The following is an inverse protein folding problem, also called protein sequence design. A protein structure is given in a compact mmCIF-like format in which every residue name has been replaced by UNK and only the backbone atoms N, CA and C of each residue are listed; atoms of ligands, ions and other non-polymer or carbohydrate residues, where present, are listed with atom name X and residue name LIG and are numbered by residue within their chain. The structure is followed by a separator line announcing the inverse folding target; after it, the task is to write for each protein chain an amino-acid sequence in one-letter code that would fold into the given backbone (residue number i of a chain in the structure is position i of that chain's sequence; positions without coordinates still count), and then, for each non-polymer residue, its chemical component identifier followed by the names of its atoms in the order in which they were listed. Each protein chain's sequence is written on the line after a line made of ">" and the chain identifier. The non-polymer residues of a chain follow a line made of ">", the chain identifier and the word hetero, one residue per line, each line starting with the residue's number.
data_IF_193555674251
#
_entry.id   IF_193555674251
#
_cell.length_a   1.000
_cell.length_b   1.000
_cell.length_c   1.000
_cell.angle_alpha   90.00
_cell.angle_beta   90.00
_cell.angle_gamma   90.00
#
_symmetry.space_group_name_H-M   'P 1'
#
loop_
_entity.id
_entity.type
_entity.pdbx_description
1 polymer ?
#
# COMPACT_ATOMS: atom_id res chain seq x y z
N UNK A 1 -0.04 2.80 7.50
CA UNK A 1 0.92 3.56 6.88
C UNK A 1 1.53 2.43 6.13
N UNK A 2 2.20 2.92 4.68
CA UNK A 2 2.80 1.70 3.86
C UNK A 2 4.20 2.15 3.42
N UNK A 3 4.77 0.85 2.44
CA UNK A 3 6.05 1.29 1.85
C UNK A 3 6.81 0.41 3.04
N UNK A 4 7.99 0.25 2.30
CA UNK A 4 8.96 -0.54 2.27
C UNK A 4 9.78 0.09 4.29
N UNK A 5 9.38 1.44 4.43
CA UNK A 5 9.93 2.06 5.97
C UNK A 5 9.13 1.83 6.77
N UNK A 6 8.01 1.16 6.35
CA UNK A 6 6.81 1.03 7.11
C UNK A 6 6.72 -1.00 7.77
N UNK A 7 7.74 -1.37 7.65
CA UNK A 7 8.48 -2.48 8.23
C UNK A 7 9.18 -2.01 9.71
N UNK A 8 9.93 -0.98 9.91
CA UNK A 8 10.19 -0.58 11.04
C UNK A 8 9.81 -0.73 12.50
N UNK A 9 10.30 -1.63 13.24
CA UNK A 9 9.43 -2.03 14.34
C UNK A 9 9.30 -0.32 15.59
N UNK A 10 10.26 0.94 15.53
CA UNK A 10 9.63 1.62 16.48
C UNK A 10 9.00 2.83 15.96
N UNK A 11 8.57 2.70 14.38
CA UNK A 11 7.70 3.38 13.73
C UNK A 11 6.55 2.63 13.74
N UNK A 12 6.02 1.57 14.08
CA UNK A 12 4.57 0.58 14.04
C UNK A 12 4.50 1.05 15.91
N UNK A 13 5.45 0.88 16.50
CA UNK A 13 4.76 0.64 17.73
C UNK A 13 4.61 2.43 18.07
N UNK A 14 5.12 3.56 17.83
CA UNK A 14 4.74 4.74 18.29
C UNK A 14 3.67 5.04 17.48
N UNK A 15 3.73 4.74 16.00
CA UNK A 15 1.98 4.66 15.77
C UNK A 15 1.31 4.31 16.16
N UNK A 16 1.39 2.75 17.02
CA UNK A 16 0.13 2.19 17.22
C UNK A 16 -0.25 3.08 19.00
N UNK A 17 0.65 3.32 19.43
CA UNK A 17 0.90 4.52 21.20
C UNK A 17 0.25 5.81 20.68
N UNK A 18 0.36 6.48 19.39
CA UNK A 18 -0.30 7.52 19.46
C UNK A 18 -1.82 7.39 18.72
N UNK A 19 -2.28 6.04 17.93
CA UNK A 19 -3.47 5.60 17.05
C UNK A 19 -4.06 5.46 18.61
N UNK A 20 -3.58 5.08 19.75
CA UNK A 20 -4.22 4.03 21.15
C UNK A 20 -4.46 5.65 21.91
N UNK A 21 -4.05 6.61 21.83
CA UNK A 21 -3.92 7.83 22.94
C UNK A 21 -5.15 8.83 22.21
N UNK A 22 -4.99 9.03 20.39
CA UNK A 22 -6.23 9.63 19.90
C UNK A 22 -7.54 8.54 19.37
N UNK A 23 -7.40 7.79 19.67
CA UNK A 23 -8.60 6.97 19.11
C UNK A 23 -8.66 6.39 17.86
N UNK A 24 -7.55 6.69 17.28
CA UNK A 24 -7.34 6.35 15.58
C UNK A 24 -7.51 4.53 15.26
N UNK A 25 -8.65 4.00 14.32
CA UNK A 25 -8.27 2.61 14.17
C UNK A 25 -6.34 3.12 13.19
N UNK A 26 -5.43 2.14 13.74
CA UNK A 26 -4.52 2.43 12.76
C UNK A 26 -4.04 0.79 12.20
N UNK A 27 -3.78 0.83 11.11
CA UNK A 27 -3.46 -0.06 9.68
C UNK A 27 -2.17 -0.37 9.56
N UNK A 28 -1.79 -1.35 9.76
CA UNK A 28 -0.11 -1.44 9.60
C UNK A 28 -0.08 -3.01 8.96
N UNK A 29 0.30 -2.94 7.76
CA UNK A 29 0.44 -4.12 7.02
C UNK A 29 1.39 -5.42 8.04
N UNK A 30 1.18 -7.06 7.34
CA UNK A 30 2.42 -7.73 7.52
C UNK A 30 3.13 -7.36 6.79
N UNK A 31 4.64 -7.55 7.64
CA UNK A 31 6.22 -7.46 7.23
C UNK A 31 5.92 -7.83 5.58
N UNK A 32 5.64 -8.57 5.25
CA UNK A 32 5.75 -9.08 3.71
C UNK A 32 5.19 -8.26 2.45
N UNK A 33 4.21 -7.99 3.13
CA UNK A 33 3.53 -6.70 2.32
C UNK A 33 3.69 -4.81 2.32
N UNK A 34 4.83 -4.97 3.06
CA UNK A 34 5.56 -3.34 3.51
C UNK A 34 6.47 -2.68 1.87
N UNK A 35 7.23 -3.70 1.66
CA UNK A 35 7.91 -3.66 0.67
C UNK A 35 7.21 -3.77 -0.90
N UNK A 36 7.83 -3.83 -1.66
CA UNK A 36 7.39 -3.49 -3.19
C UNK A 36 6.95 -4.95 -3.47
N UNK A 37 5.76 -5.54 -3.72
CA UNK A 37 5.99 -7.00 -4.09
C UNK A 37 4.29 -7.09 -5.04
N UNK A 38 4.30 -8.08 -5.71
CA UNK A 38 3.41 -8.64 -7.06
C UNK A 38 2.09 -8.62 -6.25
N UNK A 39 1.66 -8.86 -5.25
CA UNK A 39 0.59 -9.32 -4.23
C UNK A 39 -0.13 -7.75 -4.70
N UNK A 40 0.47 -6.47 -4.03
CA UNK A 40 -0.27 -5.39 -3.99
C UNK A 40 -0.31 -4.84 -5.32
N UNK A 41 0.46 -5.46 -6.18
CA UNK A 41 -0.09 -5.13 -7.82
C UNK A 41 -1.42 -5.78 -8.32
N UNK A 42 -1.56 -7.35 -7.88
CA UNK A 42 -2.27 -8.16 -8.01
C UNK A 42 -3.86 -7.69 -7.54
N UNK A 43 -4.03 -7.07 -5.80
CA UNK A 43 -4.77 -6.71 -5.32
C UNK A 43 -5.53 -5.55 -5.87
N UNK A 44 -4.61 -4.19 -6.18
CA UNK A 44 -4.70 -3.18 -7.10
C UNK A 44 -5.62 -3.53 -8.53
N UNK A 45 -4.70 -4.51 -9.36
CA UNK A 45 -6.00 -4.90 -10.33
C UNK A 45 -6.90 -5.54 -10.18
N UNK A 46 -7.25 -6.18 -9.04
CA UNK A 46 -8.43 -7.10 -9.01
C UNK A 46 -9.70 -6.00 -8.60
N UNK A 47 -9.41 -4.97 -8.08
CA UNK A 47 -10.48 -3.91 -7.88
C UNK A 47 -10.65 -3.37 -8.90
N UNK A 48 -9.56 -2.59 -10.06
CA UNK A 48 -9.64 -1.98 -11.39
C UNK A 48 -10.44 -2.79 -12.03
N UNK A 49 -10.31 -4.16 -11.95
CA UNK A 49 -11.21 -4.94 -12.82
C UNK A 49 -12.41 -5.32 -12.35
N UNK A 50 -12.76 -5.16 -11.32
CA UNK A 50 -14.13 -5.10 -10.66
C UNK A 50 -15.35 -3.46 -11.40
N UNK A 51 -14.04 -2.51 -11.32
CA UNK A 51 -14.52 -1.30 -11.87
C UNK A 51 -14.74 -1.00 -13.38
N UNK A 52 -14.13 -2.09 -14.28
CA UNK A 52 -13.79 -2.64 -15.02
C UNK A 52 -12.88 -1.04 -15.98
N UNK A 53 -12.42 -0.96 -15.27
CA UNK A 53 -11.04 -0.33 -15.48
C UNK A 53 -10.13 -0.83 -16.19
N UNK A 54 -10.18 -0.99 -17.74
CA UNK A 54 -8.80 -1.79 -18.38
C UNK A 54 -7.99 -0.73 -19.06
N UNK A 55 -6.61 -1.52 -19.43
CA UNK A 55 -6.08 -0.56 -20.27
C UNK A 55 -5.81 -1.30 -21.46
N UNK A 56 -5.50 -0.62 -22.96
CA UNK A 56 -4.64 -0.69 -24.32
C UNK A 56 -3.86 -1.24 -24.12
N UNK A 57 -2.84 -2.31 -25.02
CA UNK A 57 -1.87 -2.71 -25.45
C UNK A 57 -0.98 -1.73 -25.88
N UNK A 58 -1.09 -0.36 -26.14
CA UNK A 58 -0.29 0.94 -26.72
C UNK A 58 0.12 1.51 -25.65
N UNK A 59 -0.45 1.17 -24.54
CA UNK A 59 0.35 2.06 -23.09
C UNK A 59 1.71 1.88 -22.93
N UNK A 60 2.82 2.87 -23.08
CA UNK A 60 3.88 2.55 -22.40
C UNK A 60 4.08 2.84 -20.77
N UNK A 61 5.53 2.52 -20.11
CA UNK A 61 5.85 2.41 -19.06
C UNK A 61 6.30 4.18 -18.65
N UNK A 62 5.55 4.77 -17.72
CA UNK A 62 5.87 6.07 -17.16
C UNK A 62 6.85 6.10 -16.11
N UNK A 63 7.92 5.99 -15.93
CA UNK A 63 9.28 6.30 -15.22
C UNK A 63 8.88 7.50 -14.02
N UNK A 64 7.78 8.00 -14.14
CA UNK A 64 7.26 9.35 -13.16
C UNK A 64 5.89 8.96 -13.47
N UNK A 65 5.27 8.38 -12.46
CA UNK A 65 3.73 8.22 -12.13
C UNK A 65 3.22 9.28 -11.09
N UNK A 66 2.57 10.54 -11.79
CA UNK A 66 1.94 10.94 -10.21
C UNK A 66 0.98 10.30 -9.35
N UNK A 67 1.13 10.22 -8.42
CA UNK A 67 0.10 9.91 -7.31
C UNK A 67 -1.46 10.88 -7.01
#
# INVERSE_FOLDING_TARGET
>A
IAGGVSANSALRNGLKTLGEANGWNTYIPAFQYCTDNAGMIGVTAYYKFLEKEFTGQDVAPMARYSL
#
